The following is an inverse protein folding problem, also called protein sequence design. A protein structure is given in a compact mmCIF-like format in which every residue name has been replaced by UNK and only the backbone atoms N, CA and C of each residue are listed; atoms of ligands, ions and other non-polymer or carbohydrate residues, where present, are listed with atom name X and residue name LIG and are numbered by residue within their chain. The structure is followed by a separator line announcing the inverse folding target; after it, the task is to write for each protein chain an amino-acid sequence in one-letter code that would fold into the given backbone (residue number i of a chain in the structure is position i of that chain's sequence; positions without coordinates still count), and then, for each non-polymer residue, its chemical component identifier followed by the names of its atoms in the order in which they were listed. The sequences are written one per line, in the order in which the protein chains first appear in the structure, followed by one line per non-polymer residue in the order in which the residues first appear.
data_IF_242852344461
#
_entry.id   IF_242852344461
#
_cell.length_a   1.000
_cell.length_b   1.000
_cell.length_c   1.000
_cell.angle_alpha   90.00
_cell.angle_beta   90.00
_cell.angle_gamma   90.00
#
_symmetry.space_group_name_H-M   'P 1'
#
loop_
_entity.id
_entity.type
_entity.pdbx_description
1 polymer ?
#
# COMPACT_ATOMS: atom_id res chain seq x y z
N UNK A 1 -4.83 4.27 71.92
CA UNK A 1 -3.37 3.24 71.54
C UNK A 1 -3.08 3.44 70.29
N UNK A 2 -2.07 4.30 69.93
CA UNK A 2 -1.69 5.15 68.85
C UNK A 2 -1.34 3.69 67.96
N UNK A 3 -1.62 3.60 67.08
CA UNK A 3 -1.63 2.83 66.18
C UNK A 3 -0.45 3.05 65.34
N UNK A 4 0.84 3.07 65.56
CA UNK A 4 2.13 2.81 64.66
C UNK A 4 1.89 2.13 63.72
N UNK A 5 1.56 2.42 62.73
CA UNK A 5 1.80 1.96 61.42
C UNK A 5 3.51 2.25 60.74
N UNK A 6 3.84 0.58 61.04
CA UNK A 6 5.53 0.35 60.66
C UNK A 6 5.46 0.53 59.46
N UNK A 7 6.75 1.48 58.92
CA UNK A 7 7.22 2.18 57.87
C UNK A 7 7.93 0.61 57.01
N UNK A 8 7.64 -0.35 57.34
CA UNK A 8 7.71 -1.92 56.79
C UNK A 8 6.59 -2.33 55.86
N UNK A 9 5.84 -2.17 56.74
CA UNK A 9 4.00 -2.08 56.18
C UNK A 9 3.72 -1.77 54.74
N UNK A 10 4.23 -0.22 54.71
CA UNK A 10 3.67 0.30 53.96
C UNK A 10 4.85 0.39 52.47
N UNK A 11 5.68 -0.26 52.67
CA UNK A 11 6.83 -0.55 52.21
C UNK A 11 6.56 -1.99 51.06
N UNK A 12 5.76 -2.81 52.12
CA UNK A 12 5.58 -3.87 51.70
C UNK A 12 4.72 -3.96 50.50
N UNK A 13 3.37 -3.35 50.84
CA UNK A 13 2.52 -3.12 50.17
C UNK A 13 2.94 -2.18 48.37
N UNK A 14 3.28 -0.97 48.73
CA UNK A 14 3.66 -0.37 48.15
C UNK A 14 4.92 -1.70 46.76
N UNK A 15 5.16 -2.44 47.49
CA UNK A 15 6.50 -3.47 46.12
C UNK A 15 5.43 -4.62 45.48
N UNK A 16 4.34 -4.99 46.14
CA UNK A 16 3.15 -5.66 45.83
C UNK A 16 2.45 -5.58 44.83
N UNK A 17 2.20 -3.92 44.92
CA UNK A 17 1.42 -3.50 44.08
C UNK A 17 2.22 -2.97 42.90
N UNK A 18 3.34 -3.07 42.90
CA UNK A 18 4.46 -2.18 41.80
C UNK A 18 4.33 -3.72 40.82
N UNK A 19 4.37 -4.77 41.72
CA UNK A 19 5.11 -5.65 40.50
C UNK A 19 3.80 -6.61 40.23
N UNK A 20 2.17 -6.56 40.63
CA UNK A 20 1.20 -6.64 40.59
C UNK A 20 0.61 -6.06 39.06
N UNK A 21 1.21 -4.74 39.13
CA UNK A 21 1.17 -3.26 37.91
C UNK A 21 2.48 -4.10 36.77
N UNK A 22 3.31 -4.49 37.11
CA UNK A 22 4.04 -4.75 36.03
C UNK A 22 4.64 -6.03 35.14
N UNK A 23 3.28 -7.07 36.25
CA UNK A 23 2.82 -8.32 35.74
C UNK A 23 1.33 -7.89 34.41
N UNK A 24 0.64 -6.89 34.95
CA UNK A 24 -0.49 -6.25 34.08
C UNK A 24 -0.01 -6.18 32.86
N UNK A 25 0.84 -5.17 32.85
CA UNK A 25 1.90 -4.70 31.68
C UNK A 25 2.56 -5.76 30.54
N UNK A 26 3.27 -6.62 31.40
CA UNK A 26 4.67 -7.69 30.35
C UNK A 26 2.83 -8.50 29.88
N UNK A 27 1.82 -9.24 30.51
CA UNK A 27 0.91 -9.76 29.96
C UNK A 27 0.31 -9.30 28.85
N UNK A 28 -0.10 -8.02 28.85
CA UNK A 28 -0.68 -6.98 27.47
C UNK A 28 0.21 -7.15 26.63
N UNK A 29 1.62 -6.85 26.82
CA UNK A 29 2.72 -6.94 25.46
C UNK A 29 2.85 -7.98 24.66
N UNK A 30 2.78 -9.07 26.04
CA UNK A 30 2.55 -10.69 25.08
C UNK A 30 1.62 -10.96 24.66
N UNK A 31 0.20 -10.79 24.96
CA UNK A 31 -0.95 -10.55 24.16
C UNK A 31 -0.72 -10.41 23.03
N UNK A 32 -1.02 -8.67 22.69
CA UNK A 32 -0.13 -7.84 21.81
C UNK A 32 0.61 -8.85 20.82
N UNK A 33 1.82 -8.76 21.31
CA UNK A 33 2.96 -9.70 20.36
C UNK A 33 2.07 -11.53 19.70
N UNK A 34 1.70 -11.68 20.83
CA UNK A 34 0.56 -12.71 20.71
C UNK A 34 -0.17 -13.12 19.24
N UNK A 35 -1.29 -11.60 19.39
CA UNK A 35 -1.96 -11.17 18.03
C UNK A 35 -1.26 -10.94 17.08
N UNK A 36 -0.42 -9.95 17.24
CA UNK A 36 0.25 -9.32 15.86
C UNK A 36 0.88 -10.80 15.19
N UNK A 37 1.38 -11.94 16.03
CA UNK A 37 2.32 -12.84 15.23
C UNK A 37 1.26 -13.73 14.37
N UNK A 38 -0.35 -14.27 15.18
CA UNK A 38 -0.92 -14.56 14.48
C UNK A 38 -1.96 -13.65 13.18
N UNK A 39 -2.40 -12.50 13.51
CA UNK A 39 -2.60 -11.74 12.16
C UNK A 39 -1.00 -11.34 10.85
N UNK A 40 -0.36 -11.36 11.34
CA UNK A 40 0.82 -11.09 10.48
C UNK A 40 1.25 -12.65 9.60
N UNK A 41 0.43 -13.33 9.92
CA UNK A 41 0.03 -14.35 8.46
C UNK A 41 -0.95 -14.55 7.70
N UNK A 42 -1.98 -13.65 7.53
CA UNK A 42 -3.14 -13.00 7.33
C UNK A 42 -3.41 -11.82 7.27
N UNK A 43 -2.46 -10.77 7.37
CA UNK A 43 -2.58 -9.31 7.26
C UNK A 43 -1.38 -8.46 6.54
N UNK A 44 -0.88 -7.85 5.28
CA UNK A 44 -0.04 -7.36 5.25
C UNK A 44 -0.09 -5.68 4.84
N UNK A 45 1.12 -5.54 5.48
CA UNK A 45 0.71 -3.45 4.90
C UNK A 45 1.64 -3.27 3.73
N UNK A 46 0.66 -3.31 3.10
CA UNK A 46 1.35 -2.31 1.61
C UNK A 46 1.35 -0.96 1.61
N UNK A 47 2.45 -0.91 0.99
CA UNK A 47 2.67 1.03 1.14
C UNK A 47 2.31 1.76 -0.19
N UNK A 48 1.81 2.94 0.32
CA UNK A 48 1.29 3.63 -0.54
C UNK A 48 2.77 4.51 -1.22
N UNK A 49 2.53 4.65 -2.35
CA UNK A 49 3.59 5.69 -3.32
C UNK A 49 3.04 6.44 -4.56
N UNK A 50 3.61 7.98 -4.11
CA UNK A 50 3.66 7.99 -5.45
C UNK A 50 4.34 8.19 -7.02
N UNK A 51 3.53 8.44 -8.29
CA UNK A 51 4.49 8.51 -9.03
C UNK A 51 5.96 7.96 -9.53
N UNK A 52 6.56 8.75 -8.51
CA UNK A 52 8.57 8.74 -8.00
C UNK A 52 8.43 7.76 -7.62
N UNK A 53 7.60 6.39 -7.05
CA UNK A 53 7.97 5.35 -6.17
C UNK A 53 8.56 5.50 -5.27
N UNK A 54 9.15 6.61 -4.47
CA UNK A 54 10.32 6.81 -3.58
C UNK A 54 9.70 7.73 -2.54
N UNK A 55 8.75 8.40 -2.24
CA UNK A 55 7.66 8.87 -0.99
C UNK A 55 6.91 8.25 -0.53
N UNK A 56 6.53 7.67 0.16
CA UNK A 56 5.65 6.13 1.32
C UNK A 56 4.81 7.66 1.88
N UNK A 57 3.72 7.24 1.45
CA UNK A 57 2.50 8.18 2.22
C UNK A 57 1.90 7.43 3.17
N UNK A 58 2.15 6.46 2.94
CA UNK A 58 1.45 5.83 3.35
C UNK A 58 1.31 4.10 3.75
N UNK A 59 0.61 3.52 4.87
CA UNK A 59 0.60 1.69 4.57
C UNK A 59 -0.91 1.33 4.70
N UNK A 60 -1.63 0.07 3.95
CA UNK A 60 -3.17 -0.15 3.87
C UNK A 60 -2.49 -1.24 4.40
N UNK A 61 -3.41 -1.93 4.98
CA UNK A 61 -3.61 -3.28 5.54
C UNK A 61 -4.21 -4.31 4.71
N UNK A 62 -4.15 -5.17 4.50
CA UNK A 62 -5.18 -5.67 2.96
C UNK A 62 -4.87 -7.83 3.33
N UNK A 63 -5.79 -8.34 3.77
CA UNK A 63 -5.90 -10.16 3.82
C UNK A 63 -5.13 -10.10 2.64
N UNK A 64 -4.15 -10.87 3.34
CA UNK A 64 -3.22 -12.35 2.52
C UNK A 64 -4.16 -13.03 2.12
N UNK A 65 -4.11 -13.97 1.06
CA UNK A 65 -5.06 -15.10 0.82
C UNK A 65 -4.14 -15.99 0.19
N UNK A 66 -3.58 -17.45 0.86
CA UNK A 66 -2.74 -17.86 0.23
C UNK A 66 -1.58 -17.59 -0.61
N UNK A 67 -0.57 -16.95 0.63
CA UNK A 67 0.44 -15.89 0.20
C UNK A 67 0.20 -14.75 -1.09
N UNK A 68 -0.89 -14.50 -1.20
CA UNK A 68 -1.20 -13.69 -2.06
C UNK A 68 -2.02 -12.46 -2.05
N UNK A 69 -1.95 -11.13 -2.20
CA UNK A 69 -2.89 -10.14 -1.74
C UNK A 69 -3.58 -10.09 -3.81
N UNK A 70 -4.62 -10.32 -3.28
CA UNK A 70 -5.79 -9.89 -4.71
C UNK A 70 -5.11 -10.56 -5.86
N UNK A 71 -4.82 -11.46 -5.49
CA UNK A 71 -4.67 -12.73 -6.63
C UNK A 71 -2.87 -12.38 -6.60
N UNK A 72 -2.31 -11.39 -6.35
CA UNK A 72 -0.91 -11.37 -6.94
C UNK A 72 0.12 -11.71 -5.64
N UNK A 73 1.45 -11.59 -6.14
CA UNK A 73 2.62 -11.75 -4.82
C UNK A 73 2.33 -10.75 -3.71
N UNK A 74 2.35 -10.87 -2.93
CA UNK A 74 2.22 -9.71 -1.55
C UNK A 74 3.96 -8.97 -1.69
N UNK A 75 4.99 -9.65 -1.97
CA UNK A 75 6.39 -8.43 -2.62
C UNK A 75 5.89 -7.49 -3.67
N UNK A 76 5.16 -7.73 -4.76
CA UNK A 76 5.12 -6.81 -6.00
C UNK A 76 4.35 -6.14 -5.74
N UNK A 77 2.84 -6.23 -4.59
CA UNK A 77 1.74 -5.04 -4.47
C UNK A 77 2.24 -3.76 -3.69
N UNK A 78 1.37 -3.04 -4.34
CA UNK A 78 1.08 -1.28 -3.74
C UNK A 78 0.57 -0.68 -4.52
N UNK A 79 0.25 0.52 -3.54
CA UNK A 79 -0.96 1.61 -3.67
C UNK A 79 -0.27 2.22 -4.38
N UNK A 80 -0.81 3.08 -5.34
CA UNK A 80 -0.53 4.27 -6.27
C UNK A 80 -1.11 5.50 -5.99
N UNK A 81 -0.81 6.47 -5.13
CA UNK A 81 -1.68 7.60 -5.51
C UNK A 81 -1.49 8.53 -6.82
N UNK A 82 -2.89 8.62 -7.11
CA UNK A 82 -2.94 9.57 -8.29
C UNK A 82 -2.51 10.88 -8.37
N UNK A 83 -1.43 11.41 -9.03
CA UNK A 83 -1.23 12.95 -9.10
C UNK A 83 -1.45 13.39 -10.15
N UNK A 84 -2.07 13.17 -11.37
CA UNK A 84 -2.45 13.39 -12.65
C UNK A 84 -4.26 13.37 -12.69
N UNK A 85 -4.32 14.24 -13.32
CA UNK A 85 -5.71 14.11 -13.91
C UNK A 85 -5.90 13.95 -15.86
N UNK A 86 -4.80 13.19 -16.16
CA UNK A 86 -5.07 12.58 -17.56
C UNK A 86 -5.85 11.73 -17.71
N UNK A 87 -6.18 10.80 -17.03
CA UNK A 87 -7.19 9.33 -17.22
C UNK A 87 -8.69 9.61 -16.61
N UNK A 88 -8.87 11.32 -16.19
CA UNK A 88 -10.24 11.53 -15.38
C UNK A 88 -11.49 10.95 -16.70
N UNK A 89 -11.23 10.83 -17.80
CA UNK A 89 -12.42 9.98 -18.07
C UNK A 89 -12.27 8.45 -18.16
N UNK A 90 -11.36 8.17 -17.38
CA UNK A 90 -11.43 6.81 -16.82
C UNK A 90 -12.18 6.75 -15.42
N UNK A 91 -12.54 7.81 -14.78
CA UNK A 91 -12.81 8.00 -13.57
C UNK A 91 -11.67 7.98 -12.39
N UNK A 92 -10.39 7.98 -13.15
CA UNK A 92 -9.37 8.70 -12.23
C UNK A 92 -9.33 9.85 -12.52
N UNK A 93 -9.25 10.55 -10.71
CA UNK A 93 -8.87 11.66 -10.94
C UNK A 93 -7.56 11.63 -9.85
N UNK A 94 -6.76 12.82 -9.40
CA UNK A 94 -6.22 13.04 -8.73
C UNK A 94 -6.58 12.97 -7.10
N UNK A 95 -5.77 12.37 -6.81
CA UNK A 95 -5.72 12.24 -5.23
C UNK A 95 -6.71 10.71 -4.78
N UNK A 96 -7.35 10.10 -6.15
CA UNK A 96 -7.53 8.44 -5.85
C UNK A 96 -6.08 7.49 -6.04
N UNK A 97 -6.61 6.87 -5.15
CA UNK A 97 -5.56 5.62 -4.70
C UNK A 97 -5.81 4.05 -5.67
N UNK A 98 -5.25 4.03 -6.64
CA UNK A 98 -4.98 3.08 -7.32
C UNK A 98 -3.99 1.73 -6.77
N UNK A 99 -5.26 0.21 -6.22
CA UNK A 99 -4.20 -0.39 -6.66
C UNK A 99 -3.49 -1.23 -7.88
N UNK A 100 -1.86 -1.24 -7.52
CA UNK A 100 -0.99 -1.23 -7.92
C UNK A 100 0.07 -2.79 -8.28
N UNK A 101 0.68 -3.88 -9.25
CA UNK A 101 1.43 -4.56 -9.11
C UNK A 101 2.38 -4.39 -10.05
N UNK A 102 3.99 -4.48 -9.38
CA UNK A 102 4.88 -4.59 -10.09
C UNK A 102 5.20 -5.71 -11.47
N UNK A 103 5.03 -5.48 -12.22
CA UNK A 103 4.99 -5.60 -13.86
C UNK A 103 5.74 -5.49 -14.77
N UNK A 104 6.49 -5.72 -15.46
CA UNK A 104 7.32 -5.21 -16.59
C UNK A 104 6.58 -5.74 -17.69
N UNK A 105 5.54 -6.44 -17.90
CA UNK A 105 5.05 -7.21 -19.36
C UNK A 105 3.59 -6.01 -19.43
N UNK A 106 2.90 -6.21 -20.93
CA UNK A 106 1.99 -5.39 -21.11
C UNK A 106 1.08 -6.21 -21.59
N UNK A 107 -0.16 -6.06 -20.93
CA UNK A 107 -1.18 -6.82 -21.27
C UNK A 107 -2.24 -5.65 -22.20
N UNK A 108 -2.74 -5.91 -23.21
CA UNK A 108 -3.86 -5.70 -23.74
C UNK A 108 -4.87 -4.45 -23.52
N UNK A 109 -5.03 -3.05 -23.87
CA UNK A 109 -6.16 -2.90 -23.10
C UNK A 109 -6.08 -2.50 -21.25
N UNK A 110 -4.27 -2.57 -20.62
CA UNK A 110 -4.64 -2.50 -19.35
C UNK A 110 -4.03 -0.77 -19.13
N UNK A 111 -4.54 -0.39 -17.91
CA UNK A 111 -3.51 0.54 -17.53
C UNK A 111 -2.55 0.33 -16.84
N UNK A 112 -1.47 0.96 -16.81
CA UNK A 112 0.25 0.81 -16.15
C UNK A 112 0.52 2.27 -16.13
N UNK A 113 1.43 2.44 -14.89
CA UNK A 113 2.30 3.02 -15.06
C UNK A 113 3.45 3.04 -15.75
N UNK A 114 3.69 4.24 -16.67
CA UNK A 114 4.62 3.77 -17.72
C UNK A 114 5.58 5.19 -17.53
N UNK A 115 7.02 4.95 -17.62
CA UNK A 115 7.75 6.10 -17.61
C UNK A 115 7.91 6.04 -19.26
N UNK A 116 7.64 7.22 -19.87
CA UNK A 116 8.53 7.78 -21.01
C UNK A 116 9.19 8.77 -21.37
N UNK A 117 9.84 9.43 -22.16
CA UNK A 117 10.83 10.83 -22.15
C UNK A 117 10.95 11.59 -20.86
N UNK A 118 11.01 10.90 -20.04
CA UNK A 118 11.60 10.94 -18.74
C UNK A 118 10.30 11.65 -17.87
N UNK A 119 9.30 11.50 -18.45
CA UNK A 119 8.12 11.68 -17.54
C UNK A 119 7.23 10.37 -17.27
N UNK A 120 6.97 10.26 -15.85
CA UNK A 120 5.95 9.15 -15.12
C UNK A 120 4.41 9.48 -15.22
N UNK A 121 3.43 8.76 -16.22
CA UNK A 121 2.48 9.03 -15.94
C UNK A 121 1.68 8.02 -16.34
N UNK A 122 0.20 8.06 -15.97
CA UNK A 122 -0.77 6.25 -15.67
C UNK A 122 -1.53 6.50 -17.34
N UNK A 123 -1.08 5.71 -18.16
CA UNK A 123 -1.88 5.75 -19.25
C UNK A 123 -2.23 4.28 -19.36
N UNK A 124 -2.90 4.11 -20.56
CA UNK A 124 -3.72 2.73 -21.38
C UNK A 124 -3.12 2.57 -21.79
N UNK A 125 -2.18 1.03 -21.94
CA UNK A 125 -1.49 0.63 -23.14
C UNK A 125 -2.47 -0.77 -23.95
N UNK A 126 -2.50 -0.11 -25.39
CA UNK A 126 -2.87 -1.41 -26.45
C UNK A 126 -1.97 -1.63 -27.32
N UNK A 127 -2.08 -3.05 -27.25
CA UNK A 127 -0.60 -3.31 -28.17
C UNK A 127 -1.43 -3.32 -29.79
N UNK A 128 -0.90 -2.76 -30.68
CA UNK A 128 -0.80 -2.72 -32.36
C UNK A 128 -0.40 -3.79 -32.98
N UNK A 129 0.43 -4.58 -32.56
CA UNK A 129 1.47 -6.03 -32.80
C UNK A 129 2.88 -4.74 -33.75
N UNK A 130 3.26 -5.97 -34.05
CA UNK A 130 4.53 -5.00 -34.74
C UNK A 130 5.78 -4.49 -33.42
N UNK A 131 5.98 -4.58 -32.68
CA UNK A 131 6.67 -4.01 -31.04
C UNK A 131 6.20 -2.53 -31.39
N UNK A 132 4.95 -2.03 -31.81
CA UNK A 132 4.19 -0.69 -31.43
C UNK A 132 3.29 -1.19 -30.22
N UNK A 133 3.01 0.15 -29.78
CA UNK A 133 1.95 0.36 -28.29
C UNK A 133 1.27 1.34 -28.90
N UNK A 134 0.05 1.56 -28.57
CA UNK A 134 -0.45 2.90 -28.00
C UNK A 134 -0.86 3.11 -27.10
N UNK A 135 -0.53 4.17 -26.35
CA UNK A 135 -0.60 5.34 -25.06
C UNK A 135 -1.93 6.02 -25.40
N UNK A 136 -3.09 5.44 -24.63
CA UNK A 136 -4.21 6.47 -24.75
C UNK A 136 -4.13 7.04 -22.89
N UNK A 137 -4.59 8.14 -23.48
CA UNK A 137 -4.65 9.63 -22.30
C UNK A 137 -6.35 9.64 -22.81
N UNK A 138 -7.50 9.56 -21.42
CA UNK A 138 -8.46 10.46 -21.39
C UNK A 138 -8.91 11.36 -20.50
N UNK A 139 -8.19 12.76 -20.83
CA UNK A 139 -8.38 14.02 -19.50
C UNK A 139 -9.30 14.82 -20.11
N UNK A 140 -10.79 14.18 -20.58
CA UNK A 140 -11.32 15.38 -21.41
C UNK A 140 -11.49 15.07 -22.91
N UNK A 141 -10.47 15.07 -23.26
CA UNK A 141 -10.34 14.07 -24.79
C UNK A 141 -9.43 13.26 -24.60
N UNK A 142 -9.87 12.24 -26.16
CA UNK A 142 -9.24 11.06 -26.07
C UNK A 142 -7.78 11.58 -26.88
N UNK A 143 -6.70 11.80 -26.24
CA UNK A 143 -5.19 11.66 -26.84
C UNK A 143 -5.12 10.03 -27.06
N UNK A 144 -4.32 9.66 -28.17
CA UNK A 144 -3.41 8.46 -28.45
C UNK A 144 -1.96 8.67 -28.75
N UNK A 145 -1.22 8.08 -28.36
CA UNK A 145 0.27 8.30 -28.55
C UNK A 145 0.45 7.20 -29.10
N UNK A 146 1.19 6.63 -30.40
CA UNK A 146 2.08 5.74 -30.77
C UNK A 146 3.65 5.49 -30.73
N UNK A 147 3.92 4.52 -29.97
CA UNK A 147 5.26 4.63 -29.23
C UNK A 147 5.69 3.17 -29.99
N UNK A 148 7.11 3.07 -29.77
CA UNK A 148 7.58 1.59 -29.86
C UNK A 148 7.92 1.39 -28.07
N UNK A 149 8.01 0.01 -28.03
CA UNK A 149 8.02 -0.90 -27.23
C UNK A 149 8.97 -0.26 -25.90
N UNK A 150 10.42 -0.38 -27.00
CA UNK A 150 11.58 0.29 -26.17
C UNK A 150 11.74 1.34 -25.73
N UNK A 151 10.72 2.43 -26.01
CA UNK A 151 10.61 3.61 -25.84
C UNK A 151 9.93 3.76 -24.27
N UNK A 152 9.32 2.70 -24.14
CA UNK A 152 8.48 2.85 -22.43
C UNK A 152 9.46 1.94 -21.67
N UNK A 153 9.32 2.17 -20.27
CA UNK A 153 9.35 1.38 -19.37
C UNK A 153 8.23 1.22 -19.06
N UNK A 154 7.43 -0.05 -18.21
CA UNK A 154 6.13 -0.36 -17.77
C UNK A 154 7.11 -0.99 -16.28
N UNK A 155 6.58 -0.02 -15.24
CA UNK A 155 6.96 0.12 -13.75
C UNK A 155 5.47 -0.64 -13.05
N UNK A 156 4.20 -0.40 -13.16
CA UNK A 156 3.25 -1.19 -12.55
C UNK A 156 2.08 -0.96 -13.33
N UNK A 157 1.19 -2.29 -13.05
CA UNK A 157 -0.55 -2.25 -13.24
C UNK A 157 -0.93 -1.60 -12.29
N UNK A 158 -2.29 -1.37 -13.05
CA UNK A 158 -3.54 -0.90 -12.02
C UNK A 158 -4.39 -1.76 -12.37
N UNK A 159 -4.80 -2.60 -11.29
CA UNK A 159 -6.10 -3.44 -10.94
C UNK A 159 -7.25 -2.83 -10.54
N UNK A 160 -6.64 -2.29 -9.33
CA UNK A 160 -8.24 -1.59 -8.92
C UNK A 160 -8.10 -0.20 -8.37
N UNK A 161 -9.03 0.33 -8.41
CA UNK A 161 -8.74 1.98 -8.13
C UNK A 161 -10.07 2.10 -6.85
N UNK A 162 -9.74 2.80 -5.74
CA UNK A 162 -10.23 3.30 -4.95
C UNK A 162 -10.54 4.79 -4.68
N UNK A 163 -11.68 5.22 -5.05
CA UNK A 163 -12.16 6.45 -5.52
C UNK A 163 -12.87 7.26 -4.18
N UNK A 164 -12.06 8.31 -3.83
CA UNK A 164 -12.15 9.44 -2.95
C UNK A 164 -13.28 10.29 -3.16
N UNK A 165 -14.68 10.14 -3.19
CA UNK A 165 -15.72 10.47 -3.30
C UNK A 165 -16.11 12.10 -2.45
#
# INVERSE_FOLDING_TARGET
VSMVVTDEALLEERKAIKESLAKKTKNKIENDEVWTNAFSSVLKNVLIFDYSLQNKKGFKELPIHSNKIEGHPQDKVLYLEIQDDEMSGFRILKGDLAFAYLVKEISNNGIFLVEYKGKRAIRQIKSLGNSKILLVSNGGSLLTETMELKEVTVLAKLEKLEISL
#
